data_IF_463969762612
#
_entry.id   IF_463969762612
#
_cell.length_a   1.000
_cell.length_b   1.000
_cell.length_c   1.000
_cell.angle_alpha   90.00
_cell.angle_beta   90.00
_cell.angle_gamma   90.00
#
_symmetry.space_group_name_H-M   'P 1'
#
loop_
_entity.id
_entity.type
_entity.pdbx_description
1 polymer ?
#
# COMPACT_ATOMS: atom_id res chain seq x y z
N UNK A 1 15.25 -8.95 2.72
CA UNK A 1 16.23 -7.96 2.60
C UNK A 1 15.46 -6.25 3.16
N UNK A 2 16.73 -5.62 2.90
CA UNK A 2 16.57 -4.10 2.84
C UNK A 2 15.34 -3.59 2.02
N UNK A 3 14.49 -3.14 2.89
CA UNK A 3 12.96 -2.70 1.93
C UNK A 3 13.56 -0.71 1.64
N UNK A 4 13.32 0.36 2.89
CA UNK A 4 13.94 1.17 2.51
C UNK A 4 14.68 1.59 4.04
N UNK A 5 14.93 2.56 4.31
CA UNK A 5 15.88 3.38 5.05
C UNK A 5 15.90 5.24 5.30
N UNK A 6 15.80 5.68 6.21
CA UNK A 6 15.90 7.00 6.20
C UNK A 6 16.37 7.40 7.73
N UNK A 7 17.33 8.71 7.43
CA UNK A 7 17.69 9.55 8.39
C UNK A 7 16.47 10.04 9.53
N UNK A 8 16.08 9.70 10.48
CA UNK A 8 15.05 10.14 11.77
C UNK A 8 15.93 10.69 12.83
N UNK A 9 15.44 12.30 13.07
CA UNK A 9 16.81 12.78 14.32
C UNK A 9 17.87 12.08 14.38
N UNK A 10 18.33 11.64 15.09
CA UNK A 10 19.91 11.46 14.59
C UNK A 10 20.34 10.04 14.78
N UNK A 11 19.45 9.32 14.28
CA UNK A 11 19.36 7.97 13.86
C UNK A 11 18.89 7.37 12.74
N UNK A 12 19.35 6.29 12.16
CA UNK A 12 19.38 5.46 11.13
C UNK A 12 18.36 4.24 11.22
N UNK A 13 17.09 4.25 10.81
CA UNK A 13 15.30 3.80 10.57
C UNK A 13 15.65 2.68 9.27
N UNK A 14 15.41 1.73 9.24
CA UNK A 14 15.91 0.60 8.45
C UNK A 14 14.62 0.06 8.49
N UNK A 15 13.70 -0.39 7.37
CA UNK A 15 12.24 -1.54 7.43
C UNK A 15 13.43 -2.82 6.70
N UNK A 16 12.72 -3.55 6.91
CA UNK A 16 13.41 -5.27 6.54
C UNK A 16 11.44 -5.81 6.12
N UNK A 17 11.80 -6.76 4.36
CA UNK A 17 11.54 -7.34 3.93
C UNK A 17 11.43 -8.68 4.64
N UNK A 18 10.71 -9.22 5.40
CA UNK A 18 11.41 -10.97 6.35
C UNK A 18 10.63 -11.50 5.15
N UNK A 19 11.34 -12.81 5.07
CA UNK A 19 11.27 -13.79 4.20
C UNK A 19 10.08 -14.66 4.34
N UNK A 20 9.49 -15.34 3.48
CA UNK A 20 8.22 -16.11 3.48
C UNK A 20 8.47 -17.21 4.21
N UNK A 21 8.19 -17.73 5.41
CA UNK A 21 8.60 -18.77 5.93
C UNK A 21 8.57 -20.02 5.21
N UNK A 22 10.17 -20.96 5.36
CA UNK A 22 10.15 -22.17 4.33
C UNK A 22 9.01 -23.23 4.60
N UNK A 23 8.55 -23.42 5.72
CA UNK A 23 7.40 -24.56 5.81
C UNK A 23 6.04 -23.63 5.37
N UNK A 24 5.62 -23.56 4.51
CA UNK A 24 4.58 -23.36 3.99
C UNK A 24 2.96 -24.09 4.70
N UNK A 25 3.23 -24.48 5.40
CA UNK A 25 1.93 -25.04 6.39
C UNK A 25 1.73 -24.19 7.21
N UNK A 26 2.71 -23.22 7.66
CA UNK A 26 2.15 -22.60 9.23
C UNK A 26 1.76 -21.17 7.99
N UNK A 27 1.12 -20.98 6.80
CA UNK A 27 1.12 -19.82 6.30
C UNK A 27 -0.24 -19.27 6.84
N UNK A 28 -0.52 -19.59 8.19
CA UNK A 28 -1.98 -18.71 8.93
C UNK A 28 -0.96 -17.41 9.32
N UNK A 29 0.21 -17.21 9.32
CA UNK A 29 0.88 -16.11 9.94
C UNK A 29 2.02 -15.64 8.85
N UNK A 30 1.02 -14.38 8.20
CA UNK A 30 0.98 -13.64 7.23
C UNK A 30 2.47 -12.86 7.42
N UNK A 31 3.54 -12.86 6.73
CA UNK A 31 4.59 -12.10 7.01
C UNK A 31 3.99 -10.65 7.60
N UNK A 32 4.28 -9.51 8.02
CA UNK A 32 4.97 -8.50 8.73
C UNK A 32 6.20 -8.01 8.66
N UNK A 33 6.27 -6.86 8.38
CA UNK A 33 7.80 -6.17 8.18
C UNK A 33 8.69 -5.74 9.15
N UNK A 34 9.57 -5.89 9.43
CA UNK A 34 10.39 -5.27 10.82
C UNK A 34 11.00 -4.03 10.65
N UNK A 35 11.18 -3.45 12.07
CA UNK A 35 12.23 -2.16 11.57
C UNK A 35 13.06 -2.07 12.78
N UNK A 36 14.07 -1.51 12.29
CA UNK A 36 15.19 -1.53 13.25
C UNK A 36 16.18 -0.25 13.15
N UNK A 37 16.30 0.49 14.32
CA UNK A 37 16.65 1.79 14.41
C UNK A 37 18.87 1.44 14.55
N UNK A 38 19.38 2.52 13.88
CA UNK A 38 20.74 1.66 14.01
C UNK A 38 21.43 3.15 14.76
N UNK A 39 22.25 3.29 15.76
CA UNK A 39 22.49 4.83 16.46
C UNK A 39 24.20 4.44 16.06
N UNK A 40 24.50 5.60 15.95
CA UNK A 40 26.12 5.59 15.55
C UNK A 40 26.75 5.47 17.30
N UNK A 41 27.54 5.15 17.61
CA UNK A 41 28.57 4.78 18.74
C UNK A 41 29.72 6.62 18.96
N UNK A 42 30.18 6.65 19.90
CA UNK A 42 31.36 7.60 19.84
C UNK A 42 32.39 7.00 19.17
N UNK A 43 32.50 6.20 19.31
CA UNK A 43 33.70 4.79 18.61
C UNK A 43 32.93 5.09 16.84
N UNK A 44 32.19 5.40 16.59
CA UNK A 44 32.00 5.32 15.16
C UNK A 44 31.65 4.39 14.35
N UNK A 45 31.25 2.87 15.67
CA UNK A 45 30.44 1.52 15.40
C UNK A 45 28.93 1.62 15.98
N UNK A 46 27.91 1.50 14.38
CA UNK A 46 26.66 1.15 14.46
C UNK A 46 25.98 0.04 15.88
N UNK A 47 25.02 0.50 16.64
CA UNK A 47 24.50 0.15 17.01
C UNK A 47 23.13 -0.33 17.07
N UNK A 48 22.58 -1.55 16.49
CA UNK A 48 21.16 -1.96 16.08
C UNK A 48 20.38 -1.82 17.09
N UNK A 49 19.18 -1.58 17.55
CA UNK A 49 17.86 -2.08 18.06
C UNK A 49 17.04 -2.27 17.05
N UNK A 50 15.83 -3.58 17.70
CA UNK A 50 14.51 -3.42 17.01
C UNK A 50 13.40 -2.29 17.72
N UNK A 51 12.86 -2.32 16.89
CA UNK A 51 11.85 -1.51 16.78
C UNK A 51 10.27 -1.84 16.81
N UNK A 52 11.00 -2.56 15.22
CA UNK A 52 9.29 -3.75 14.97
C UNK A 52 10.09 -4.89 14.58
N UNK A 53 9.66 -5.81 15.43
CA UNK A 53 10.36 -7.19 15.10
C UNK A 53 9.53 -7.87 14.43
N UNK A 54 10.06 -8.91 13.78
CA UNK A 54 9.33 -10.26 12.76
C UNK A 54 8.58 -10.99 13.70
N UNK A 55 8.81 -11.02 15.10
CA UNK A 55 8.12 -12.02 16.01
C UNK A 55 8.46 -10.99 17.18
N UNK A 56 7.58 -12.21 18.51
CA UNK A 56 8.04 -11.66 20.37
C UNK A 56 9.37 -11.76 20.59
N UNK A 57 9.94 -12.97 20.08
CA UNK A 57 11.62 -13.43 20.74
C UNK A 57 12.49 -12.26 20.10
N UNK A 58 11.87 -11.47 19.21
CA UNK A 58 13.04 -10.33 18.20
C UNK A 58 12.81 -9.24 20.09
N UNK A 59 12.16 -8.95 20.87
CA UNK A 59 12.88 -7.80 21.93
C UNK A 59 11.79 -6.86 21.49
N UNK A 60 11.41 -6.91 20.65
CA UNK A 60 10.42 -5.14 20.05
C UNK A 60 9.48 -4.64 20.80
N UNK A 61 9.22 -3.19 20.79
CA UNK A 61 8.08 -2.81 21.20
C UNK A 61 6.56 -2.96 20.67
N UNK A 62 7.10 -3.44 19.27
CA UNK A 62 5.85 -3.68 18.32
C UNK A 62 6.23 -5.05 17.64
N UNK A 63 5.60 -6.15 17.72
CA UNK A 63 5.70 -7.42 16.90
C UNK A 63 5.33 -7.25 15.40
N UNK A 64 5.26 -8.44 14.96
CA UNK A 64 4.97 -8.58 13.69
C UNK A 64 4.02 -7.71 12.33
N UNK A 65 4.93 -6.31 12.63
CA UNK A 65 4.74 -5.15 11.87
C UNK A 65 4.15 -4.55 13.25
N UNK A 66 3.43 -3.46 12.76
CA UNK A 66 2.73 -3.12 14.13
C UNK A 66 1.82 -3.26 14.89
N UNK A 67 0.95 -3.47 13.91
CA UNK A 67 -0.51 -4.06 14.62
C UNK A 67 -0.50 -5.83 14.25
N UNK A 68 -0.51 -6.92 15.17
CA UNK A 68 -0.13 -7.90 15.21
C UNK A 68 -1.67 -9.08 14.56
N UNK A 69 -2.44 -7.80 14.87
CA UNK A 69 -3.86 -8.60 14.01
C UNK A 69 -3.94 -8.19 12.48
N UNK A 70 -3.05 -7.82 11.67
CA UNK A 70 -3.01 -7.46 10.40
C UNK A 70 -2.08 -8.59 9.92
N UNK A 71 -2.48 -9.41 9.56
CA UNK A 71 -1.73 -10.38 8.81
C UNK A 71 -1.57 -10.33 7.09
N UNK A 72 0.30 -9.68 7.15
CA UNK A 72 0.57 -9.38 5.82
C UNK A 72 1.85 -9.31 5.72
N UNK A 73 2.08 -9.99 4.43
CA UNK A 73 3.84 -9.79 3.92
C UNK A 73 4.06 -8.75 3.90
N UNK A 74 4.86 -7.98 4.84
CA UNK A 74 5.42 -7.05 4.61
C UNK A 74 6.56 -6.00 4.18
N UNK A 75 6.43 -4.84 3.49
CA UNK A 75 7.46 -4.45 3.74
C UNK A 75 6.70 -2.47 3.97
N UNK A 76 7.51 -1.79 4.09
CA UNK A 76 6.74 -0.25 4.56
C UNK A 76 8.11 0.30 4.49
N UNK A 77 6.98 1.63 3.38
CA UNK A 77 8.30 2.88 2.96
C UNK A 77 8.18 3.78 4.18
N UNK A 78 9.16 4.32 3.93
CA UNK A 78 9.68 5.08 5.24
C UNK A 78 9.87 6.86 4.83
N UNK A 79 9.09 7.92 5.60
CA UNK A 79 8.90 9.54 5.20
C UNK A 79 9.25 10.32 6.52
N UNK A 80 10.19 11.19 6.36
CA UNK A 80 10.43 12.14 7.35
C UNK A 80 9.89 13.20 7.11
N UNK A 81 8.15 13.67 7.97
CA UNK A 81 7.55 15.31 7.34
C UNK A 81 7.08 15.65 9.03
N UNK A 82 7.68 16.73 9.17
CA UNK A 82 7.67 17.51 10.55
C UNK A 82 8.25 17.20 11.76
N UNK A 83 7.63 16.69 12.66
CA UNK A 83 8.29 15.67 14.12
C UNK A 83 8.12 14.46 14.26
N UNK A 84 7.59 13.65 12.75
CA UNK A 84 6.97 12.19 12.95
C UNK A 84 8.19 11.45 11.53
N UNK A 85 8.21 10.23 12.23
CA UNK A 85 8.24 9.05 11.09
C UNK A 85 7.22 8.39 10.40
N UNK A 86 7.46 8.80 9.38
CA UNK A 86 6.09 8.22 8.70
C UNK A 86 6.00 6.55 8.13
N UNK A 87 5.54 5.44 8.05
CA UNK A 87 5.59 4.41 8.24
C UNK A 87 4.49 3.70 7.15
N UNK A 88 4.45 4.00 5.81
CA UNK A 88 3.16 2.71 4.81
C UNK A 88 3.53 1.69 4.34
N UNK A 89 2.52 0.96 4.61
CA UNK A 89 2.47 -0.09 4.51
C UNK A 89 2.82 -0.89 2.79
N UNK A 90 2.78 -2.32 3.11
CA UNK A 90 2.48 -2.86 1.31
C UNK A 90 2.09 -4.22 2.15
N UNK A 91 0.93 -4.41 1.32
CA UNK A 91 0.60 -6.15 0.88
C UNK A 91 1.15 -6.63 0.40
N UNK A 92 1.58 -7.54 -0.05
CA UNK A 92 2.71 -8.57 -0.69
C UNK A 92 1.82 -9.35 -1.56
N UNK A 93 1.36 -8.71 -2.83
CA UNK A 93 0.56 -9.07 -3.66
C UNK A 93 0.97 -10.25 -4.08
N UNK A 94 2.41 -10.39 -4.29
CA UNK A 94 3.03 -11.01 -5.12
C UNK A 94 2.46 -12.99 -4.97
N UNK A 95 2.97 -13.22 -3.70
CA UNK A 95 2.54 -14.03 -2.89
C UNK A 95 1.08 -15.13 -2.75
N UNK A 96 -0.06 -13.42 -2.87
CA UNK A 96 -1.10 -14.21 -2.65
C UNK A 96 -1.43 -14.17 -4.17
N UNK A 97 -0.99 -13.65 -5.59
CA UNK A 97 -0.94 -13.68 -6.79
C UNK A 97 -0.77 -15.39 -7.05
N UNK A 98 0.59 -15.85 -6.38
CA UNK A 98 1.03 -17.25 -6.93
C UNK A 98 0.08 -17.95 -6.18
N UNK A 99 -0.41 -18.24 -5.23
CA UNK A 99 -1.48 -19.18 -4.34
C UNK A 99 -2.63 -19.02 -5.35
N UNK A 100 -3.29 -17.91 -5.38
CA UNK A 100 -3.75 -17.78 -6.70
C UNK A 100 -4.16 -18.65 -7.75
N UNK A 101 -2.93 -18.36 -8.51
CA UNK A 101 -2.94 -19.14 -9.87
C UNK A 101 -2.18 -20.53 -9.34
N UNK A 102 -1.50 -21.15 -8.95
CA UNK A 102 -0.85 -22.32 -9.08
C UNK A 102 -1.80 -22.94 -8.08
N UNK A 103 -2.19 -22.64 -6.69
CA UNK A 103 -2.73 -23.45 -5.55
C UNK A 103 -4.01 -23.38 -5.37
N UNK A 104 -5.02 -22.64 -6.48
CA UNK A 104 -5.86 -21.98 -6.26
C UNK A 104 -6.59 -21.80 -4.41
N UNK A 105 -5.95 -20.91 -3.72
CA UNK A 105 -5.78 -20.77 -2.51
C UNK A 105 -6.18 -19.16 -2.91
N UNK A 106 -7.21 -18.63 -2.34
CA UNK A 106 -7.78 -17.02 -2.47
C UNK A 106 -7.53 -16.82 -0.94
N UNK A 107 -7.24 -17.22 0.17
CA UNK A 107 -6.75 -16.35 1.71
C UNK A 107 -6.06 -15.82 1.78
N UNK A 108 -4.82 -15.49 1.07
CA UNK A 108 -4.12 -14.32 1.07
C UNK A 108 -5.00 -13.20 0.13
N UNK A 109 -5.35 -13.15 -0.83
CA UNK A 109 -5.94 -12.23 -1.56
C UNK A 109 -7.22 -11.57 -1.05
N UNK A 110 -8.13 -12.50 -0.53
CA UNK A 110 -8.85 -12.33 0.18
C UNK A 110 -8.51 -11.32 1.59
N UNK A 111 -7.39 -12.14 2.54
CA UNK A 111 -7.06 -10.74 3.63
C UNK A 111 -6.46 -9.50 2.76
N UNK A 112 -5.82 -9.38 1.42
CA UNK A 112 -5.20 -8.18 1.82
C UNK A 112 -6.64 -7.39 1.30
N UNK A 113 -7.50 -7.70 0.48
CA UNK A 113 -8.61 -6.50 0.07
C UNK A 113 -9.34 -6.25 1.94
N UNK A 114 -9.64 -7.88 2.56
CA UNK A 114 -10.12 -7.39 3.75
C UNK A 114 -9.30 -5.83 4.82
N UNK A 115 -7.85 -6.44 4.42
CA UNK A 115 -6.93 -5.11 5.46
C UNK A 115 -6.07 -4.39 4.07
N UNK A 116 -6.76 -3.27 3.53
CA UNK A 116 -5.97 -2.88 2.52
C UNK A 116 -4.53 -1.96 3.41
N UNK A 117 -3.68 -0.96 2.49
CA UNK A 117 -2.74 -0.90 3.79
C UNK A 117 -3.37 0.19 4.76
N UNK A 118 -2.43 0.53 5.69
CA UNK A 118 -2.33 1.71 6.85
C UNK A 118 -1.49 2.58 6.36
N UNK A 119 -1.15 3.78 7.21
CA UNK A 119 -0.14 4.74 7.37
C UNK A 119 -0.36 5.06 8.72
N UNK A 120 0.64 5.25 9.36
CA UNK A 120 1.21 5.59 10.47
C UNK A 120 2.55 6.31 10.46
N UNK A 121 2.23 6.75 12.01
CA UNK A 121 3.63 7.79 11.89
C UNK A 121 4.17 7.49 13.79
N UNK A 122 5.06 7.84 13.40
CA UNK A 122 6.01 7.42 14.83
C UNK A 122 7.10 8.57 15.43
N UNK A 123 6.67 8.97 17.02
CA UNK A 123 7.31 10.07 17.10
C UNK A 123 8.68 9.67 17.50
N UNK A 124 9.69 10.67 18.58
CA UNK A 124 10.94 10.62 18.62
C UNK A 124 11.24 9.50 19.88
N UNK A 125 10.30 9.13 20.48
CA UNK A 125 9.69 8.15 21.72
C UNK A 125 9.77 6.56 21.30
N UNK A 126 9.44 7.01 19.64
CA UNK A 126 8.73 5.61 18.83
C UNK A 126 7.60 5.16 19.99
N UNK A 127 6.63 5.77 19.97
CA UNK A 127 5.03 5.84 20.09
C UNK A 127 4.57 6.11 18.37
N UNK A 128 3.94 5.04 18.31
CA UNK A 128 2.75 5.13 16.72
C UNK A 128 1.48 5.18 17.13
N UNK A 129 0.96 5.69 15.95
CA UNK A 129 -0.10 6.40 16.11
C UNK A 129 -0.48 6.04 14.60
N UNK A 130 -1.95 5.57 14.33
CA UNK A 130 -2.52 5.37 13.10
C UNK A 130 -2.98 6.76 12.76
N UNK A 131 -2.64 6.96 11.18
CA UNK A 131 -3.25 8.43 10.36
C UNK A 131 -4.14 7.65 9.40
N UNK A 132 -3.87 6.44 8.82
CA UNK A 132 -4.55 6.38 7.92
C UNK A 132 -5.20 4.73 8.40
N UNK A 133 -6.28 4.27 8.64
CA UNK A 133 -6.62 2.84 8.91
C UNK A 133 -8.01 2.35 9.54
N UNK A 134 -8.38 1.71 9.89
CA UNK A 134 -9.51 1.02 10.36
C UNK A 134 -9.61 1.12 11.73
N UNK A 135 -10.41 1.30 12.40
CA UNK A 135 -10.50 0.88 14.10
C UNK A 135 -10.11 -0.30 14.17
N UNK A 136 -9.60 -0.95 15.21
CA UNK A 136 -9.21 -1.97 15.77
C UNK A 136 -8.72 -2.48 16.89
N UNK A 137 -8.64 -3.39 17.56
CA UNK A 137 -8.19 -3.70 18.76
C UNK A 137 -6.94 -2.71 19.83
N UNK A 138 -6.24 -2.76 19.01
CA UNK A 138 -4.64 -1.72 19.16
C UNK A 138 -5.21 -0.27 18.50
N UNK A 139 -5.96 0.25 17.37
CA UNK A 139 -6.06 1.35 17.43
C UNK A 139 -7.84 1.57 17.54
N UNK A 140 -8.48 1.80 18.61
CA UNK A 140 -9.87 1.71 18.66
C UNK A 140 -10.58 2.69 18.17
N UNK A 141 -9.71 3.96 18.08
CA UNK A 141 -10.77 5.23 17.72
C UNK A 141 -10.29 5.15 15.63
N UNK A 142 -9.62 4.15 15.30
CA UNK A 142 -9.33 4.22 13.70
C UNK A 142 -8.28 5.33 13.67
N UNK A 143 -7.99 5.64 12.64
CA UNK A 143 -7.12 6.49 11.94
C UNK A 143 -7.24 8.04 12.03
N UNK A 144 -6.28 8.94 12.61
CA UNK A 144 -6.04 10.16 12.93
C UNK A 144 -6.89 11.18 11.54
N UNK A 145 -6.73 10.67 10.34
CA UNK A 145 -7.53 11.41 9.18
C UNK A 145 -8.68 11.75 8.85
N UNK A 146 -9.21 10.20 9.84
CA UNK A 146 -10.60 9.76 9.55
C UNK A 146 -10.75 8.91 8.30
N UNK A 147 -9.48 8.97 7.56
CA UNK A 147 -9.24 7.59 6.78
C UNK A 147 -9.37 6.70 6.95
N UNK A 148 -10.09 5.08 6.42
CA UNK A 148 -10.15 3.69 6.74
C UNK A 148 -8.70 3.08 6.09
N UNK A 149 -8.41 2.19 6.06
CA UNK A 149 -7.32 1.41 5.61
C UNK A 149 -7.53 1.08 4.58
N UNK A 150 -6.69 1.77 3.20
CA UNK A 150 -6.02 1.91 2.09
C UNK A 150 -7.02 3.36 1.36
N UNK A 151 -6.91 4.22 2.52
CA UNK A 151 -7.28 5.70 2.23
C UNK A 151 -9.38 5.44 2.20
N UNK A 152 -10.07 4.33 2.42
CA UNK A 152 -11.27 3.45 2.38
C UNK A 152 -11.47 2.96 1.11
N UNK A 153 -10.27 2.95 -0.11
CA UNK A 153 -10.45 1.90 -1.03
C UNK A 153 -9.35 0.63 -0.85
N UNK A 154 -9.88 -0.51 -0.95
CA UNK A 154 -9.72 -1.75 -0.53
C UNK A 154 -8.95 -2.36 -1.95
N UNK A 155 -9.00 -1.87 -2.92
CA UNK A 155 -7.85 -1.78 -3.40
C UNK A 155 -6.65 -1.25 -3.66
N UNK A 156 -6.23 -0.22 -2.78
CA UNK A 156 -4.92 -0.03 -2.29
C UNK A 156 -4.34 -0.51 -1.73
N UNK A 157 -3.43 -1.52 -1.94
CA UNK A 157 -2.52 -2.71 -1.79
C UNK A 157 -1.22 -2.10 -1.54
N UNK A 158 -0.82 -1.00 -1.33
CA UNK A 158 0.55 0.01 -1.70
C UNK A 158 0.57 1.32 -1.37
N UNK A 159 1.30 1.73 0.16
CA UNK A 159 1.95 3.20 0.27
C UNK A 159 2.91 2.88 -0.62
N UNK A 160 3.03 3.28 -1.71
CA UNK A 160 4.03 2.79 -2.99
C UNK A 160 5.44 4.01 -2.88
N UNK A 161 5.26 5.41 -2.43
CA UNK A 161 5.70 6.50 -2.82
C UNK A 161 5.45 7.48 -1.96
N UNK A 162 5.96 8.27 -0.89
CA UNK A 162 6.08 9.17 -0.13
C UNK A 162 7.41 10.47 -0.60
N UNK A 163 6.76 11.50 -0.47
CA UNK A 163 7.78 12.68 -0.45
C UNK A 163 6.97 13.89 -0.10
N UNK A 164 8.10 14.93 0.71
CA UNK A 164 8.09 16.10 0.99
C UNK A 164 8.33 17.29 -0.12
N UNK A 165 7.60 17.91 -0.41
CA UNK A 165 7.70 19.19 -1.41
C UNK A 165 7.30 20.24 -1.04
N UNK A 166 7.81 21.15 -1.06
CA UNK A 166 7.00 22.68 -0.66
C UNK A 166 6.26 22.59 0.69
N UNK A 167 6.68 22.33 1.78
CA UNK A 167 6.32 21.88 3.10
C UNK A 167 4.82 21.41 2.85
N UNK A 168 4.63 20.68 2.04
CA UNK A 168 3.26 19.73 1.90
C UNK A 168 3.78 18.18 2.20
N UNK A 169 3.19 16.93 2.19
CA UNK A 169 3.67 15.98 2.19
C UNK A 169 2.27 15.34 1.36
N UNK A 170 2.80 14.60 0.33
CA UNK A 170 2.25 13.50 -0.51
C UNK A 170 2.41 12.09 -0.09
N UNK A 171 1.46 11.15 -0.80
CA UNK A 171 1.43 10.44 -0.24
C UNK A 171 0.86 9.37 -2.12
N UNK A 172 1.52 8.81 -2.35
CA UNK A 172 1.28 7.51 -3.65
C UNK A 172 0.75 6.18 -3.06
N UNK A 173 -0.08 5.68 -3.82
CA UNK A 173 -0.59 4.19 -3.79
C UNK A 173 -0.53 3.49 -4.84
N UNK A 174 -0.71 1.81 -5.04
CA UNK A 174 -0.87 1.41 -5.74
C UNK A 174 -2.24 0.69 -5.80
N UNK A 175 -2.66 0.55 -6.88
CA UNK A 175 -3.97 0.05 -6.86
C UNK A 175 -3.81 -1.13 -7.94
N UNK A 176 -4.31 -2.34 -6.68
CA UNK A 176 -4.34 -3.76 -7.81
C UNK A 176 -5.43 -4.17 -8.69
N UNK A 177 -6.42 -3.17 -8.21
CA UNK A 177 -7.71 -4.13 -9.58
C UNK A 177 -7.29 -3.04 -11.13
N UNK A 178 -6.35 -2.52 -11.01
CA UNK A 178 -5.98 -1.83 -12.87
C UNK A 178 -5.82 -3.33 -13.65
N UNK A 179 -4.80 -4.16 -13.06
CA UNK A 179 -5.02 -5.45 -13.70
C UNK A 179 -6.12 -6.03 -13.84
N UNK A 180 -7.20 -5.89 -13.42
CA UNK A 180 -8.57 -6.92 -14.36
C UNK A 180 -9.27 -6.14 -15.27
N UNK A 181 -8.70 -4.61 -15.31
CA UNK A 181 -8.87 -4.31 -17.19
C UNK A 181 -8.32 -4.76 -17.92
N UNK A 182 -7.82 -5.53 -18.37
CA UNK A 182 -7.39 -6.30 -19.50
C UNK A 182 -7.95 -7.83 -19.45
N UNK A 183 -8.17 -8.20 -18.36
CA UNK A 183 -9.52 -9.42 -18.64
C UNK A 183 -10.74 -9.09 -18.93
N UNK A 184 -11.60 -7.54 -18.18
CA UNK A 184 -12.18 -7.49 -18.80
C UNK A 184 -12.62 -7.12 -20.24
N UNK A 185 -11.53 -6.59 -21.17
CA UNK A 185 -11.49 -6.50 -22.28
C UNK A 185 -11.20 -7.45 -23.05
N UNK A 186 -10.28 -8.36 -22.75
CA UNK A 186 -10.28 -9.53 -23.34
C UNK A 186 -11.82 -10.64 -23.47
N UNK A 187 -12.26 -10.38 -22.37
CA UNK A 187 -13.22 -11.15 -22.25
C UNK A 187 -14.71 -10.91 -23.49
N UNK A 188 -14.35 -9.27 -23.55
CA UNK A 188 -15.26 -8.91 -24.94
C UNK A 188 -14.84 -8.78 -26.29
N UNK A 189 -13.62 -9.82 -26.02
CA UNK A 189 -12.85 -9.63 -27.24
C UNK A 189 -13.37 -10.68 -28.38
N UNK A 190 -13.91 -10.61 -29.79
CA UNK A 190 -14.77 -11.50 -30.33
C UNK A 190 -14.07 -12.59 -30.88
N UNK A 191 -12.29 -12.29 -31.05
CA UNK A 191 -11.35 -13.71 -30.93
C UNK A 191 -10.92 -14.39 -30.19
N UNK A 192 -11.37 -14.02 -28.59
CA UNK A 192 -11.01 -15.16 -27.58
C UNK A 192 -11.85 -16.54 -27.83
N UNK A 193 -11.41 -17.24 -27.60
CA UNK A 193 -11.74 -18.19 -27.16
C UNK A 193 -12.92 -18.61 -26.32
N UNK A 194 -13.92 -19.37 -26.87
CA UNK A 194 -15.17 -19.39 -25.40
C UNK A 194 -14.32 -20.23 -24.46
N UNK A 195 -13.60 -21.16 -24.25
CA UNK A 195 -12.77 -21.99 -23.40
C UNK A 195 -12.32 -20.97 -22.39
N UNK A 196 -11.26 -19.60 -23.21
CA UNK A 196 -10.77 -19.08 -22.62
C UNK A 196 -11.69 -17.92 -21.48
N UNK A 197 -12.38 -17.69 -22.34
CA UNK A 197 -13.51 -16.69 -21.87
C UNK A 197 -14.14 -17.39 -20.36
N UNK A 198 -15.17 -18.87 -20.82
CA UNK A 198 -15.30 -19.00 -19.42
C UNK A 198 -14.22 -19.46 -18.08
N UNK A 199 -12.91 -19.59 -18.22
CA UNK A 199 -12.06 -19.21 -17.58
C UNK A 199 -11.66 -18.51 -16.67
N UNK A 200 -11.42 -17.18 -17.78
CA UNK A 200 -11.31 -15.62 -17.17
C UNK A 200 -12.93 -15.66 -16.54
N UNK A 201 -13.61 -15.68 -17.13
CA UNK A 201 -15.09 -15.09 -16.24
C UNK A 201 -15.36 -15.95 -15.09
N UNK A 202 -14.73 -17.33 -14.62
CA UNK A 202 -14.46 -18.32 -13.32
C UNK A 202 -13.70 -17.98 -12.63
N UNK A 203 -12.69 -16.94 -12.81
CA UNK A 203 -11.52 -16.23 -12.00
C UNK A 203 -12.21 -15.02 -11.80
N UNK A 204 -12.86 -14.23 -12.32
CA UNK A 204 -12.94 -12.51 -11.87
C UNK A 204 -14.43 -12.74 -11.10
N UNK A 205 -15.05 -14.15 -11.48
CA UNK A 205 -16.15 -14.45 -10.25
C UNK A 205 -16.13 -14.28 -8.99
N UNK A 206 -14.82 -15.47 -8.95
CA UNK A 206 -14.18 -15.83 -7.71
C UNK A 206 -13.70 -14.89 -6.94
N UNK A 207 -13.07 -14.01 -7.83
CA UNK A 207 -11.95 -12.61 -7.01
C UNK A 207 -13.56 -11.96 -6.80
N UNK A 208 -14.37 -11.67 -7.17
CA UNK A 208 -15.17 -10.89 -6.76
C UNK A 208 -16.30 -11.48 -5.70
N UNK A 209 -16.53 -13.17 -5.57
CA UNK A 209 -17.58 -13.38 -4.58
C UNK A 209 -16.49 -13.21 -3.46
N UNK A 210 -15.16 -13.26 -2.99
CA UNK A 210 -14.17 -13.58 -2.11
C UNK A 210 -13.80 -11.92 -1.66
N UNK A 211 -13.97 -10.59 -2.46
CA UNK A 211 -13.90 -9.54 -2.50
C UNK A 211 -15.14 -8.83 -1.04
N UNK A 212 -14.13 -8.70 -0.20
CA UNK A 212 -15.13 -8.66 1.58
C UNK A 212 -15.73 -6.85 1.11
N UNK A 213 -14.97 -5.87 0.18
CA UNK A 213 -15.73 -4.47 0.03
C UNK A 213 -16.58 -4.72 -0.81
N UNK A 214 -17.27 -5.65 -1.09
CA UNK A 214 -18.27 -5.54 -2.36
C UNK A 214 -19.14 -6.99 -1.01
N UNK A 215 -20.47 -6.28 -1.27
CA UNK A 215 -21.43 -7.22 -0.38
C UNK A 215 -21.89 -8.34 -1.04
N UNK A 216 -21.52 -9.37 -1.20
CA UNK A 216 -21.97 -10.83 -2.19
C UNK A 216 -22.95 -11.07 -2.51
N UNK A 217 -23.91 -10.33 -1.53
CA UNK A 217 -25.24 -10.24 -2.58
C UNK A 217 -26.24 -9.52 -3.43
N UNK A 218 -25.11 -8.45 -3.31
CA UNK A 218 -25.67 -7.44 -4.28
C UNK A 218 -24.85 -7.00 -5.73
N UNK A 219 -23.51 -7.30 -5.80
CA UNK A 219 -22.91 -6.98 -6.87
C UNK A 219 -22.69 -7.91 -7.70
N UNK A 220 -22.63 -8.36 -8.66
CA UNK A 220 -21.94 -9.39 -9.88
C UNK A 220 -20.80 -8.48 -10.28
N UNK A 221 -19.74 -9.42 -11.06
CA UNK A 221 -18.49 -8.40 -11.50
C UNK A 221 -18.53 -7.70 -12.21
N UNK A 222 -19.58 -7.56 -13.09
CA UNK A 222 -19.65 -6.54 -14.46
C UNK A 222 -19.93 -5.61 -13.60
N UNK A 223 -21.30 -5.80 -12.53
CA UNK A 223 -21.24 -4.28 -11.64
C UNK A 223 -20.32 -3.54 -11.07
N UNK A 224 -19.53 -4.40 -10.05
CA UNK A 224 -18.35 -3.93 -9.58
C UNK A 224 -17.16 -3.42 -10.58
N UNK A 225 -16.99 -3.63 -11.51
CA UNK A 225 -16.12 -3.61 -12.91
C UNK A 225 -16.23 -1.91 -13.38
N UNK A 226 -18.27 -2.22 -13.82
CA UNK A 226 -18.71 -0.65 -13.70
C UNK A 226 -18.33 0.33 -13.36
N UNK A 227 -18.63 -0.02 -11.96
CA UNK A 227 -18.50 1.21 -10.70
C UNK A 227 -16.80 1.02 -10.39
N UNK A 228 -16.06 0.39 -10.29
CA UNK A 228 -14.87 0.47 -9.82
C UNK A 228 -13.78 1.54 -10.49
N UNK A 229 -13.60 2.48 -9.55
CA UNK A 229 -12.40 3.67 -10.00
C UNK A 229 -10.57 3.23 -10.42
N UNK A 230 -10.44 2.86 -11.31
CA UNK A 230 -8.99 2.52 -11.62
C UNK A 230 -8.09 3.35 -11.05
N UNK A 231 -6.98 2.69 -11.25
CA UNK A 231 -5.83 3.69 -11.35
C UNK A 231 -5.02 3.94 -9.91
N UNK A 232 -3.86 4.97 -9.28
CA UNK A 232 -3.58 4.86 -8.45
C UNK A 232 -3.99 5.99 -7.68
N UNK A 233 -3.93 6.50 -6.64
CA UNK A 233 -4.57 7.58 -5.58
C UNK A 233 -3.44 8.11 -5.08
N UNK A 234 -3.39 9.37 -5.28
CA UNK A 234 -2.35 10.40 -4.82
C UNK A 234 -2.94 11.54 -3.83
N UNK A 235 -2.53 11.48 -2.48
CA UNK A 235 -2.97 13.08 -1.42
C UNK A 235 -1.80 13.54 -1.15
N UNK A 236 -2.43 14.56 -0.53
CA UNK A 236 -1.51 15.68 0.21
C UNK A 236 -1.86 16.33 0.96
N UNK A 237 -1.14 16.80 2.11
CA UNK A 237 -1.50 17.20 3.44
C UNK A 237 -0.46 18.12 3.68
N UNK A 238 -0.65 19.30 4.34
CA UNK A 238 0.12 20.24 4.71
C UNK A 238 0.22 19.93 6.87
N UNK A 239 -0.22 18.92 7.19
CA UNK A 239 -0.27 18.82 8.49
C UNK A 239 0.11 17.14 9.16
N UNK A 240 0.22 16.41 7.97
CA UNK A 240 0.35 14.88 8.24
C UNK A 240 -0.72 14.21 8.97
N UNK A 241 -1.84 14.85 8.95
CA UNK A 241 -2.95 14.01 9.53
C UNK A 241 -4.65 14.36 8.32
N UNK A 242 -4.59 15.42 7.99
CA UNK A 242 -5.59 16.07 7.18
C UNK A 242 -5.44 15.87 5.90
N UNK A 243 -6.04 15.08 4.86
CA UNK A 243 -5.49 14.18 3.66
C UNK A 243 -6.75 15.30 2.77
N UNK A 244 -5.98 15.50 1.44
CA UNK A 244 -6.95 15.87 0.12
C UNK A 244 -6.89 15.20 -0.39
N UNK A 245 -7.57 14.90 -1.21
CA UNK A 245 -7.31 13.74 -2.22
C UNK A 245 -7.46 14.71 -3.40
N UNK A 246 -6.36 14.40 -4.76
CA UNK A 246 -5.86 15.32 -5.63
C UNK A 246 -6.00 13.73 -6.81
N UNK A 247 -5.88 12.78 -6.88
CA UNK A 247 -6.91 11.96 -7.98
C UNK A 247 -6.89 11.05 -7.11
N UNK A 248 -7.84 9.67 -7.98
CA UNK A 248 -8.23 8.47 -7.39
C UNK A 248 -8.46 7.57 -8.55
N UNK A 249 -7.73 8.41 -9.43
CA UNK A 249 -8.08 7.14 -11.01
C UNK A 249 -6.62 7.36 -11.86
N UNK A 250 -5.64 7.23 -10.98
CA UNK A 250 -4.51 7.37 -12.09
C UNK A 250 -3.86 8.77 -13.06
N UNK A 251 -4.77 9.45 -12.79
CA UNK A 251 -4.72 11.07 -13.71
C UNK A 251 -5.54 10.88 -14.30
N UNK A 252 -6.72 10.24 -14.65
CA UNK A 252 -7.77 9.80 -15.42
C UNK A 252 -7.03 8.49 -16.88
N UNK A 253 -6.38 7.90 -16.09
CA UNK A 253 -5.43 6.93 -16.77
C UNK A 253 -5.84 5.58 -15.61
N UNK A 254 -6.54 4.63 -16.31
CA UNK A 254 -6.86 3.28 -15.22
C UNK A 254 -5.67 2.59 -15.34
N UNK A 255 -4.67 2.54 -16.26
CA UNK A 255 -3.78 1.50 -16.50
C UNK A 255 -2.59 2.16 -15.24
N UNK A 256 -2.35 2.90 -15.05
CA UNK A 256 -1.64 3.93 -14.18
C UNK A 256 -1.70 3.31 -12.99
N UNK A 257 -1.38 2.20 -12.66
CA UNK A 257 -1.97 1.16 -11.69
C UNK A 257 -1.09 2.00 -9.71
N UNK A 258 -0.06 2.88 -10.56
CA UNK A 258 0.79 3.47 -9.27
C UNK A 258 1.58 4.30 -9.26
N UNK A 259 1.66 5.01 -8.28
CA UNK A 259 2.65 5.70 -7.94
C UNK A 259 4.33 5.93 -8.20
N UNK A 260 4.78 5.42 -8.44
CA UNK A 260 5.90 4.68 -9.05
C UNK A 260 7.27 5.88 -8.00
N UNK A 261 7.15 6.92 -8.53
CA UNK A 261 8.16 7.94 -8.06
C UNK A 261 8.50 9.09 -7.89
N UNK A 262 8.45 10.29 -7.24
CA UNK A 262 8.49 11.62 -7.21
C UNK A 262 10.36 11.43 -7.51
N UNK A 263 10.22 12.57 -8.17
CA UNK A 263 11.03 13.50 -8.82
C UNK A 263 10.95 14.99 -8.66
N UNK A 264 12.18 15.72 -7.49
CA UNK A 264 11.70 16.95 -7.06
C UNK A 264 12.88 17.64 -8.19
N UNK A 265 12.56 18.98 -8.58
CA UNK A 265 13.50 19.77 -9.24
C UNK A 265 13.41 21.41 -9.51
N UNK A 266 14.55 22.07 -9.64
CA UNK A 266 13.86 23.31 -9.97
C UNK A 266 12.83 23.69 -10.99
N UNK A 267 12.57 22.82 -11.60
CA UNK A 267 11.59 23.12 -12.61
C UNK A 267 9.63 22.66 -11.22
N UNK A 268 9.91 21.88 -10.24
CA UNK A 268 8.73 21.45 -9.49
C UNK A 268 8.56 20.00 -9.13
N UNK A 269 7.67 19.58 -8.12
CA UNK A 269 7.27 17.93 -8.22
C UNK A 269 6.79 17.33 -9.32
N UNK A 270 7.22 16.30 -9.55
CA UNK A 270 7.18 15.66 -10.95
C UNK A 270 7.06 14.01 -10.39
N UNK A 271 6.19 12.96 -11.08
CA UNK A 271 5.45 12.20 -10.78
C UNK A 271 5.58 11.24 -11.77
N UNK A 272 6.27 10.34 -11.58
CA UNK A 272 6.25 8.50 -12.36
C UNK A 272 4.89 7.85 -12.13
N UNK A 273 4.75 6.92 -12.96
CA UNK A 273 3.38 6.16 -13.06
C UNK A 273 4.23 5.36 -12.76
N UNK A 274 3.56 4.09 -12.45
CA UNK A 274 3.81 2.45 -13.52
C UNK A 274 2.76 1.99 -13.97
N UNK A 275 2.60 1.95 -15.18
CA UNK A 275 1.64 1.32 -16.32
C UNK A 275 2.77 0.39 -17.22
N UNK A 276 2.49 -1.09 -16.32
CA UNK A 276 3.12 -1.97 -17.42
C UNK A 276 2.29 -2.77 -18.68
N UNK A 277 1.41 -1.51 -19.04
CA UNK A 277 0.44 -1.76 -20.20
C UNK A 277 0.84 -1.46 -21.63
N UNK A 278 1.35 0.02 -21.34
CA UNK A 278 1.61 0.84 -22.61
C UNK A 278 2.80 1.61 -22.15
N UNK A 279 3.35 1.62 -20.66
CA UNK A 279 4.58 2.30 -20.79
C UNK A 279 4.22 3.89 -19.20
N UNK A 280 5.52 4.50 -18.41
CA UNK A 280 5.42 4.98 -17.53
C UNK A 280 5.07 6.18 -18.06
N UNK A 281 4.39 7.10 -17.40
CA UNK A 281 4.09 8.52 -17.75
C UNK A 281 4.37 9.30 -16.91
N UNK A 282 5.05 10.47 -17.49
CA UNK A 282 5.50 11.61 -16.07
C UNK A 282 4.94 12.56 -16.07
N UNK A 283 4.44 12.80 -15.26
CA UNK A 283 3.08 14.30 -14.45
C UNK A 283 3.95 15.60 -13.83
N UNK A 284 3.71 16.49 -14.32
CA UNK A 284 4.34 17.91 -13.17
C UNK A 284 2.80 18.11 -12.84
N UNK A 285 3.33 18.10 -11.51
CA UNK A 285 2.30 18.72 -10.16
C UNK A 285 2.47 20.31 -10.76
N UNK A 286 1.06 20.84 -10.69
CA UNK A 286 1.25 22.30 -11.01
C UNK A 286 0.41 22.65 -10.09
N UNK A 287 0.41 23.56 -9.21
CA UNK A 287 -0.53 24.18 -8.10
C UNK A 287 -1.92 24.77 -9.25
N UNK A 288 -2.78 24.62 -9.34
CA UNK A 288 -4.03 25.61 -10.42
C UNK A 288 -4.14 26.58 -9.06
N UNK A 289 -3.43 27.96 -9.43
CA UNK A 289 -4.04 29.10 -9.34
C UNK A 289 -5.79 29.15 -9.47
N UNK A 290 -6.41 29.22 -7.98
CA UNK A 290 -7.93 29.23 -7.75
C UNK A 290 -7.93 30.78 -8.82
N UNK A 291 -8.47 30.39 -10.10
CA UNK A 291 -9.33 31.36 -10.92
C UNK A 291 -10.06 30.29 -11.70
N UNK A 292 -11.20 29.99 -11.52
CA UNK A 292 -12.25 30.09 -12.47
C UNK A 292 -13.54 30.20 -11.42
N UNK A 293 -13.30 31.95 -11.35
CA UNK A 293 -15.29 32.59 -10.81
C UNK A 293 -15.96 32.10 -12.13
#
# INVERSE_FOLDING_TARGET
>A
SIFDMTGFRDSLYVTICTGTPENASDRDTMQSFAMVRGDLSENGEWVWNSVIGDKEEDGAKYTFGIDPQRTRSGAANLQVFGDYLYIGEYNDEEIAVERMLFDNDFTFMNKNFEQPVNLYRMDKNEEIELIVGDADEMFPDGGLSGYGSGFGCSENQYVWKMTVYDGKFYVGTYDASSFLIPLDEYMNDENASEEWKSRVDGYIKTLCADYSGVPQSAVTCAEYLDKAVFGFDLYVTEDGVNFTKITDNGFGDPYNHGLRAFGITSGGLYIGTANPFYGTQVWKLTEETEKRK
#
